data_IF_897812952623
#
_entry.id   IF_897812952623
#
_cell.length_a   1.000
_cell.length_b   1.000
_cell.length_c   1.000
_cell.angle_alpha   90.00
_cell.angle_beta   90.00
_cell.angle_gamma   90.00
#
_symmetry.space_group_name_H-M   'P 1'
#
loop_
_entity.id
_entity.type
_entity.pdbx_description
1 polymer ?
#
# COMPACT_ATOMS: atom_id res chain seq x y z
N UNK A 1 10.54 4.75 6.65
CA UNK A 1 9.46 4.12 7.92
C UNK A 1 9.56 2.81 7.89
N UNK A 2 10.10 1.80 7.00
CA UNK A 2 11.07 0.33 7.31
C UNK A 2 11.97 0.26 8.90
N UNK A 3 13.12 0.95 8.44
CA UNK A 3 14.01 1.26 8.88
C UNK A 3 13.64 1.96 10.76
N UNK A 4 12.99 3.01 10.35
CA UNK A 4 12.46 3.14 11.81
C UNK A 4 11.49 2.66 12.67
N UNK A 5 10.80 1.43 11.76
CA UNK A 5 9.95 0.66 12.66
C UNK A 5 10.84 -0.34 12.93
N UNK A 6 11.68 -1.07 12.31
CA UNK A 6 12.78 -1.42 12.90
C UNK A 6 13.21 -1.51 14.13
N UNK A 7 13.83 -0.33 13.80
CA UNK A 7 14.10 0.56 15.26
C UNK A 7 13.42 0.57 16.64
N UNK A 8 12.07 0.44 16.30
CA UNK A 8 11.41 0.59 17.46
C UNK A 8 10.87 -1.02 17.79
N UNK A 9 11.13 -1.67 16.97
CA UNK A 9 10.97 -3.15 17.87
C UNK A 9 9.99 -3.61 17.18
N UNK A 10 9.24 -3.38 16.22
CA UNK A 10 7.96 -3.66 15.49
C UNK A 10 8.32 -4.35 14.42
N UNK A 11 7.36 -5.85 14.49
CA UNK A 11 7.32 -7.22 13.77
C UNK A 11 7.52 -6.64 12.02
N UNK A 12 6.42 -5.82 11.53
CA UNK A 12 5.94 -5.58 10.36
C UNK A 12 5.39 -3.93 10.36
N UNK A 13 5.00 -3.44 8.99
CA UNK A 13 5.03 -2.26 8.34
C UNK A 13 3.36 -2.30 7.67
N UNK A 14 2.84 -1.55 7.73
CA UNK A 14 1.71 -1.85 6.79
C UNK A 14 1.92 -0.19 5.76
N UNK A 15 2.37 -0.10 4.41
CA UNK A 15 1.54 0.98 3.76
C UNK A 15 0.64 0.96 3.09
N UNK A 16 -0.29 2.53 3.52
CA UNK A 16 -1.37 2.06 2.93
C UNK A 16 -2.00 3.72 2.36
N UNK A 17 -0.95 4.22 1.16
CA UNK A 17 -1.10 5.40 0.57
C UNK A 17 -2.32 5.50 -0.02
N UNK A 18 -3.17 7.09 -0.24
CA UNK A 18 -4.52 7.35 -0.54
C UNK A 18 -4.89 6.14 -2.42
N UNK A 19 -5.62 6.28 -2.49
CA UNK A 19 -6.25 6.13 -4.30
C UNK A 19 -6.16 7.19 -4.95
N UNK A 20 -6.88 6.46 -6.17
CA UNK A 20 -6.71 8.08 -7.00
C UNK A 20 -7.42 9.04 -6.65
N UNK A 21 -9.02 8.70 -6.29
CA UNK A 21 -9.47 10.12 -6.08
C UNK A 21 -8.77 11.38 -5.18
N UNK A 22 -8.03 11.10 -4.04
CA UNK A 22 -7.47 12.06 -3.24
C UNK A 22 -6.72 13.26 -3.97
N UNK A 23 -7.10 14.01 -4.96
CA UNK A 23 -6.32 14.35 -6.40
C UNK A 23 -5.09 15.89 -5.33
N UNK A 24 -5.80 15.80 -4.24
CA UNK A 24 -4.97 16.98 -2.84
C UNK A 24 -3.59 16.07 -2.24
N UNK A 25 -3.54 15.12 -1.87
CA UNK A 25 -2.42 14.20 -1.60
C UNK A 25 -2.03 13.51 -2.49
N UNK A 26 -1.77 13.69 -4.09
CA UNK A 26 -0.61 13.04 -4.74
C UNK A 26 -1.40 11.85 -5.09
N UNK A 27 -2.46 11.48 -4.75
CA UNK A 27 -3.32 9.73 -4.96
C UNK A 27 -2.52 8.94 -5.91
N UNK A 28 -2.24 7.90 -5.90
CA UNK A 28 -2.11 6.49 -6.75
C UNK A 28 -2.99 5.91 -7.84
N UNK A 29 -2.53 6.44 -8.95
CA UNK A 29 -3.32 5.53 -10.06
C UNK A 29 -2.24 4.08 -9.84
N UNK A 30 -3.17 3.00 -10.63
CA UNK A 30 -3.06 1.69 -10.70
C UNK A 30 -1.84 1.39 -11.34
N UNK A 31 -0.87 2.23 -12.07
CA UNK A 31 0.41 2.10 -12.16
C UNK A 31 1.41 1.91 -11.11
N UNK A 32 0.89 3.30 -10.63
CA UNK A 32 1.54 3.38 -9.30
C UNK A 32 2.02 2.95 -8.53
N UNK A 33 0.56 2.41 -7.74
CA UNK A 33 0.19 1.33 -6.66
C UNK A 33 0.63 0.06 -7.61
N UNK A 34 0.71 -0.64 -8.09
CA UNK A 34 1.53 -1.54 -8.76
C UNK A 34 3.03 -1.75 -8.55
N UNK A 35 3.43 -0.52 -8.98
CA UNK A 35 5.03 -0.27 -9.03
C UNK A 35 5.31 -0.04 -7.21
N UNK A 36 4.52 0.15 -6.46
CA UNK A 36 5.00 0.44 -4.88
C UNK A 36 5.07 -0.87 -4.98
N UNK A 37 3.95 -1.84 -5.41
CA UNK A 37 3.71 -3.13 -4.64
C UNK A 37 5.01 -4.20 -4.79
N UNK A 38 5.62 -3.82 -5.85
CA UNK A 38 6.92 -4.38 -6.36
C UNK A 38 8.31 -3.91 -5.89
N UNK A 39 8.10 -2.24 -5.64
CA UNK A 39 9.03 -1.69 -5.09
C UNK A 39 9.31 -2.76 -3.37
N UNK A 40 7.55 -2.78 -2.35
CA UNK A 40 7.85 -3.36 -1.40
C UNK A 40 8.04 -4.75 -1.36
N UNK A 41 7.57 -5.86 -2.20
CA UNK A 41 8.20 -6.55 -2.72
C UNK A 41 9.16 -7.21 -2.78
N UNK A 42 10.26 -6.58 -3.60
CA UNK A 42 11.80 -6.56 -3.39
C UNK A 42 12.58 -5.91 -2.38
N UNK A 43 12.21 -4.90 -1.84
CA UNK A 43 12.85 -4.44 -0.14
C UNK A 43 12.36 -5.48 0.98
N UNK A 44 11.13 -6.27 0.83
CA UNK A 44 11.24 -7.11 1.70
C UNK A 44 12.67 -8.48 1.42
N UNK A 45 12.88 -8.63 0.06
CA UNK A 45 14.00 -9.71 0.32
C UNK A 45 15.26 -8.90 0.55
N UNK A 46 15.45 -8.30 1.69
CA UNK A 46 16.18 -7.44 2.55
C UNK A 46 16.22 -7.36 3.86
N UNK A 47 15.10 -7.49 4.30
CA UNK A 47 14.92 -7.53 5.35
C UNK A 47 14.65 -9.11 6.27
N UNK A 48 15.15 -9.28 6.99
CA UNK A 48 14.81 -10.31 7.62
C UNK A 48 14.15 -10.41 9.66
N UNK A 49 13.73 -11.48 9.76
CA UNK A 49 12.42 -11.45 10.89
C UNK A 49 11.38 -10.15 10.41
N UNK A 50 11.41 -9.14 9.80
CA UNK A 50 10.67 -7.70 9.72
C UNK A 50 10.02 -8.13 8.40
N UNK A 51 8.60 -7.67 7.74
CA UNK A 51 8.11 -7.62 6.87
C UNK A 51 7.03 -6.65 6.64
N UNK A 52 6.89 -5.63 5.26
CA UNK A 52 6.37 -4.36 4.97
C UNK A 52 5.29 -5.16 3.92
N UNK A 53 4.22 -4.98 4.65
CA UNK A 53 2.76 -5.25 3.68
C UNK A 53 2.27 -3.94 2.72
N UNK A 54 2.26 -4.18 1.67
CA UNK A 54 1.68 -3.44 0.25
C UNK A 54 0.35 -3.37 0.71
N UNK A 55 -0.64 -2.27 1.20
CA UNK A 55 -2.06 -1.80 1.18
C UNK A 55 -1.87 -0.82 0.21
N UNK A 56 -3.35 -0.49 0.23
CA UNK A 56 -3.90 1.33 0.40
C UNK A 56 -5.04 1.71 1.25
N UNK A 57 -5.14 2.99 1.00
CA UNK A 57 -5.96 3.65 1.82
C UNK A 57 -7.39 3.85 0.78
N UNK A 58 -8.41 3.05 0.49
CA UNK A 58 -9.08 3.03 -0.85
C UNK A 58 -10.71 3.75 0.04
N UNK A 59 -10.41 5.27 -1.24
CA UNK A 59 -11.66 5.84 -1.50
C UNK A 59 -12.64 4.76 -2.03
N UNK A 60 -14.04 5.30 -0.63
CA UNK A 60 -15.38 4.82 -1.06
C UNK A 60 -16.41 6.18 -1.73
N UNK A 61 -16.33 5.82 -3.51
CA UNK A 61 -16.87 6.76 -4.45
C UNK A 61 -18.42 6.76 -3.62
N UNK A 62 -18.97 8.28 -4.29
CA UNK A 62 -20.42 8.69 -4.21
C UNK A 62 -21.11 7.52 -4.97
N UNK A 63 -20.77 6.85 -5.55
CA UNK A 63 -22.17 5.39 -5.48
C UNK A 63 -21.64 4.34 -4.50
N UNK A 64 -20.46 4.69 -3.71
CA UNK A 64 -20.35 3.44 -2.98
C UNK A 64 -19.41 2.40 -3.32
N UNK A 65 -18.98 2.25 -4.99
CA UNK A 65 -17.80 1.81 -5.15
C UNK A 65 -16.28 2.22 -4.92
N UNK A 66 -15.60 1.38 -4.97
CA UNK A 66 -14.36 1.49 -4.24
C UNK A 66 -13.97 2.17 -5.70
N UNK A 67 -12.59 2.79 -5.38
CA UNK A 67 -11.52 3.73 -6.29
C UNK A 67 -10.69 2.89 -7.06
N UNK A 68 -10.86 2.00 -6.88
CA UNK A 68 -9.79 0.60 -7.39
C UNK A 68 -10.77 -0.53 -7.80
N UNK A 69 -10.80 -1.12 -9.21
CA UNK A 69 -10.97 -2.39 -9.13
C UNK A 69 -10.77 -3.57 -8.46
N UNK A 70 -11.40 -4.56 -8.08
CA UNK A 70 -11.23 -5.56 -7.62
C UNK A 70 -9.80 -6.59 -8.02
N UNK A 71 -9.48 -6.59 -8.80
CA UNK A 71 -8.66 -7.09 -10.13
C UNK A 71 -7.01 -6.37 -9.48
N UNK A 72 -7.32 -5.30 -8.91
CA UNK A 72 -6.08 -4.56 -8.77
C UNK A 72 -5.93 -4.68 -6.88
N UNK A 73 -7.28 -4.29 -6.36
CA UNK A 73 -7.14 -4.50 -4.93
C UNK A 73 -7.11 -5.86 -4.48
N UNK A 74 -7.04 -6.97 -5.43
CA UNK A 74 -6.49 -8.71 -5.01
C UNK A 74 -4.99 -8.51 -5.00
N UNK A 75 -4.24 -7.59 -5.47
CA UNK A 75 -2.79 -8.31 -5.61
C UNK A 75 -2.29 -7.23 -4.12
N UNK A 76 -3.17 -6.42 -3.41
CA UNK A 76 -2.70 -6.05 -1.68
C UNK A 76 -2.61 -7.24 -1.05
N UNK A 77 -2.09 -6.76 0.09
CA UNK A 77 -1.35 -7.39 1.02
C UNK A 77 -2.47 -6.96 1.99
N UNK A 78 -3.28 -5.97 1.57
CA UNK A 78 -4.60 -5.16 2.73
C UNK A 78 -5.34 -4.16 2.74
N UNK A 79 -6.37 -3.84 2.01
CA UNK A 79 -6.69 -2.60 1.89
C UNK A 79 -7.98 -1.86 3.45
N UNK A 80 -7.67 -1.10 3.25
CA UNK A 80 -8.12 0.11 3.99
C UNK A 80 -9.33 0.92 3.77
#
# INVERSE_FOLDING_TARGET
MAEAAQALGLDYLGIADHSRSQIQAHGLDEKKLLAQVSQIRKLNKKFDGFRIFAGVECDILRDGSLDFPDEILSQLDFVV
#
